data_IF_475826216238
#
_entry.id   IF_475826216238
#
_cell.length_a   1.000
_cell.length_b   1.000
_cell.length_c   1.000
_cell.angle_alpha   90.00
_cell.angle_beta   90.00
_cell.angle_gamma   90.00
#
_symmetry.space_group_name_H-M   'P 1'
#
loop_
_entity.id
_entity.type
_entity.pdbx_description
1 polymer ?
#
# COMPACT_ATOMS: atom_id res chain seq x y z
N UNK A 1 5.93 21.95 -18.23
CA UNK A 1 6.04 20.76 -18.66
C UNK A 1 6.04 19.76 -17.81
N UNK A 2 6.95 20.15 -16.58
CA UNK A 2 6.57 19.56 -14.95
C UNK A 2 5.12 19.64 -14.28
N UNK A 3 4.39 20.89 -14.86
CA UNK A 3 3.07 20.64 -13.79
C UNK A 3 2.21 19.54 -14.37
N UNK A 4 2.27 19.22 -15.70
CA UNK A 4 1.60 17.78 -16.46
C UNK A 4 2.49 16.59 -15.62
N UNK A 5 3.59 16.77 -15.56
CA UNK A 5 4.35 15.47 -14.46
C UNK A 5 4.12 15.18 -12.72
N UNK A 6 3.70 16.25 -12.57
CA UNK A 6 2.91 16.75 -10.90
C UNK A 6 1.70 15.97 -10.81
N UNK A 7 0.59 16.13 -11.69
CA UNK A 7 0.02 15.99 -11.74
C UNK A 7 -0.63 14.28 -11.68
N UNK A 8 0.27 13.64 -13.02
CA UNK A 8 0.10 12.84 -13.59
C UNK A 8 0.74 11.25 -12.18
N UNK A 9 1.76 12.21 -11.58
CA UNK A 9 1.99 11.75 -10.43
C UNK A 9 1.58 11.40 -9.34
N UNK A 10 0.05 12.31 -9.06
CA UNK A 10 -0.70 12.34 -7.77
C UNK A 10 -1.56 11.31 -8.48
N UNK A 11 -1.76 11.36 -9.98
CA UNK A 11 -3.07 10.52 -10.45
C UNK A 11 -2.68 9.09 -9.91
N UNK A 12 -1.28 8.37 -10.56
CA UNK A 12 -0.31 7.05 -10.52
C UNK A 12 -0.64 6.86 -8.74
N UNK A 13 -0.19 7.59 -7.90
CA UNK A 13 -0.02 7.74 -6.27
C UNK A 13 -1.18 6.90 -6.03
N UNK A 14 -2.91 7.99 -6.26
CA UNK A 14 -3.96 7.53 -5.87
C UNK A 14 -4.62 6.13 -6.45
N UNK A 15 -4.00 5.50 -7.47
CA UNK A 15 -4.53 3.85 -7.75
C UNK A 15 -3.62 3.24 -7.61
N UNK A 16 -2.51 3.38 -6.91
CA UNK A 16 -1.20 2.35 -6.38
C UNK A 16 -1.87 2.50 -5.02
N UNK A 17 -2.46 3.60 -4.58
CA UNK A 17 -3.56 3.65 -2.98
C UNK A 17 -4.24 2.72 -3.36
N UNK A 18 -5.21 2.90 -3.64
CA UNK A 18 -6.72 1.91 -3.98
C UNK A 18 -6.23 0.52 -4.16
N UNK A 19 -5.41 0.01 -4.94
CA UNK A 19 -4.62 -1.11 -5.51
C UNK A 19 -4.66 -2.04 -4.04
N UNK A 20 -3.47 -1.31 -3.10
CA UNK A 20 -3.30 -1.95 -1.74
C UNK A 20 -3.91 -2.25 -1.10
N UNK A 21 -5.15 -1.10 -0.88
CA UNK A 21 -5.90 -1.02 0.20
C UNK A 21 -6.51 -2.01 -0.44
N UNK A 22 -6.84 -2.27 -1.55
CA UNK A 22 -8.03 -3.49 -2.05
C UNK A 22 -7.58 -4.80 -1.92
N UNK A 23 -6.01 -5.29 -1.92
CA UNK A 23 -4.98 -6.24 -1.68
C UNK A 23 -4.95 -6.68 -0.13
N UNK A 24 -5.12 -5.48 0.94
CA UNK A 24 -5.27 -5.39 2.11
C UNK A 24 -6.58 -6.07 2.84
N UNK A 25 -7.58 -5.72 1.71
CA UNK A 25 -8.77 -6.44 1.99
C UNK A 25 -9.06 -7.30 1.77
N UNK A 26 -8.51 -7.86 0.49
CA UNK A 26 -8.59 -9.33 0.12
C UNK A 26 -7.50 -10.30 1.40
N UNK A 27 -6.17 -9.55 1.50
CA UNK A 27 -5.28 -10.45 2.47
C UNK A 27 -6.39 -10.21 4.24
N UNK A 28 -6.85 -9.58 4.50
CA UNK A 28 -8.12 -9.18 5.66
C UNK A 28 -8.68 -10.11 5.88
N UNK A 29 -9.75 -10.36 4.78
CA UNK A 29 -10.94 -10.86 4.70
C UNK A 29 -10.75 -12.73 4.37
N UNK A 30 -9.64 -12.90 3.56
CA UNK A 30 -9.59 -14.33 3.13
C UNK A 30 -8.20 -14.92 3.71
N UNK A 31 -7.17 -14.29 3.53
CA UNK A 31 -5.76 -14.65 4.20
C UNK A 31 -5.90 -15.09 5.56
N UNK A 32 -6.02 -14.00 5.95
CA UNK A 32 -5.87 -14.07 7.54
C UNK A 32 -6.78 -15.30 8.50
N UNK A 33 -8.02 -15.47 7.68
CA UNK A 33 -8.66 -17.20 8.20
C UNK A 33 -7.66 -17.97 7.72
N UNK A 34 -7.09 -18.13 6.54
CA UNK A 34 -6.05 -19.72 6.36
C UNK A 34 -4.93 -19.71 6.77
N UNK A 35 -4.17 -18.13 7.38
CA UNK A 35 -3.48 -18.31 8.41
C UNK A 35 -3.47 -18.89 9.98
N UNK A 36 -4.78 -18.82 10.41
CA UNK A 36 -5.60 -18.47 11.41
C UNK A 36 -5.75 -20.68 11.50
N UNK A 37 -5.78 -20.65 10.29
CA UNK A 37 -6.22 -22.48 9.58
C UNK A 37 -4.44 -23.22 9.61
N UNK A 38 -3.64 -22.44 8.81
CA UNK A 38 -2.32 -22.91 8.85
C UNK A 38 -1.87 -23.21 10.24
N UNK A 39 -1.97 -22.10 11.18
CA UNK A 39 -1.52 -22.21 12.60
C UNK A 39 -2.31 -23.17 13.46
N UNK A 40 -3.51 -23.80 13.18
CA UNK A 40 -4.18 -24.33 14.24
C UNK A 40 -3.80 -25.98 13.46
N UNK A 41 -3.80 -26.03 12.60
CA UNK A 41 -2.99 -27.51 11.84
C UNK A 41 -1.47 -27.34 11.78
N UNK A 42 -0.94 -26.93 12.31
CA UNK A 42 0.45 -26.76 12.42
C UNK A 42 1.71 -26.78 10.99
N UNK A 43 1.06 -26.24 10.37
CA UNK A 43 1.52 -25.65 8.67
C UNK A 43 2.38 -24.25 8.95
N UNK A 44 3.40 -24.11 9.62
CA UNK A 44 3.75 -23.56 10.32
C UNK A 44 4.42 -22.57 8.87
N UNK A 45 5.15 -23.49 8.07
CA UNK A 45 5.10 -23.00 6.76
C UNK A 45 4.36 -21.94 5.82
N UNK A 46 3.31 -22.45 5.70
CA UNK A 46 2.28 -21.38 5.14
C UNK A 46 1.89 -20.67 6.13
N UNK A 47 1.51 -20.65 7.37
CA UNK A 47 1.48 -19.34 8.50
C UNK A 47 2.64 -18.38 8.20
N UNK A 48 3.84 -18.85 8.10
CA UNK A 48 5.12 -17.59 8.11
C UNK A 48 4.71 -17.20 6.47
N UNK A 49 4.01 -17.53 5.41
CA UNK A 49 3.98 -17.14 4.20
C UNK A 49 3.20 -16.31 4.33
N UNK A 50 1.49 -15.96 5.19
CA UNK A 50 0.74 -15.45 5.01
C UNK A 50 1.27 -14.36 5.63
N UNK A 51 1.83 -14.58 6.76
CA UNK A 51 2.09 -13.71 7.57
C UNK A 51 2.94 -12.39 6.89
N UNK A 52 3.97 -13.19 6.30
CA UNK A 52 4.87 -12.09 5.36
C UNK A 52 4.46 -11.68 4.50
N UNK A 53 3.33 -12.16 3.62
CA UNK A 53 2.59 -11.55 2.72
C UNK A 53 1.50 -10.27 3.35
N UNK A 54 0.93 -10.54 4.51
CA UNK A 54 0.35 -9.09 5.70
C UNK A 54 1.37 -8.20 5.70
N UNK A 55 2.79 -7.90 5.95
CA UNK A 55 3.66 -7.75 6.39
C UNK A 55 4.33 -6.92 5.36
N UNK A 56 4.58 -7.17 4.11
CA UNK A 56 4.88 -6.66 2.84
C UNK A 56 3.48 -5.48 2.91
N UNK A 57 2.59 -5.95 2.61
CA UNK A 57 1.14 -5.70 2.19
C UNK A 57 1.34 -4.24 2.73
N UNK A 58 1.12 -4.61 4.28
CA UNK A 58 1.23 -3.35 4.96
C UNK A 58 2.35 -2.14 4.82
N UNK A 59 3.64 -3.06 4.78
CA UNK A 59 4.68 -1.74 4.52
C UNK A 59 4.85 -1.13 3.48
N UNK A 60 4.03 -2.03 2.14
CA UNK A 60 3.90 -1.03 1.11
C UNK A 60 2.58 0.02 1.20
N UNK A 61 1.72 -0.42 1.71
CA UNK A 61 0.51 1.14 1.92
C UNK A 61 1.37 2.24 3.35
N UNK A 62 2.35 1.91 3.83
CA UNK A 62 2.78 2.93 4.42
C UNK A 62 3.92 4.14 3.30
N UNK A 63 4.27 3.02 2.65
CA UNK A 63 5.36 3.58 1.51
C UNK A 63 4.54 4.63 0.73
N UNK A 64 3.50 4.06 0.28
CA UNK A 64 2.66 4.86 -0.60
C UNK A 64 1.91 6.04 -0.02
N UNK A 65 1.97 5.84 1.71
CA UNK A 65 1.00 6.93 2.02
C UNK A 65 2.07 8.16 2.18
N UNK A 66 3.63 7.53 2.35
CA UNK A 66 4.95 8.63 2.64
C UNK A 66 5.24 9.23 1.37
N UNK A 67 4.76 8.55 -0.37
CA UNK A 67 4.87 9.44 -1.48
C UNK A 67 4.27 10.31 -1.58
N UNK A 68 2.31 9.52 -1.30
CA UNK A 68 1.48 10.78 -1.27
C UNK A 68 1.94 12.27 -0.54
N UNK A 69 2.23 11.85 0.71
CA UNK A 69 2.53 13.09 1.69
C UNK A 69 3.58 13.88 0.99
N UNK A 70 5.23 13.32 0.46
CA UNK A 70 6.01 14.06 -0.25
C UNK A 70 5.43 14.63 -1.38
N UNK A 71 4.53 14.16 -2.13
CA UNK A 71 4.01 14.84 -3.37
C UNK A 71 3.44 16.45 -2.94
N UNK A 72 2.46 15.86 -1.74
CA UNK A 72 1.67 17.30 -1.73
C UNK A 72 2.05 18.11 -1.46
N UNK A 73 3.28 17.89 -0.26
CA UNK A 73 4.72 18.87 0.33
C UNK A 73 5.48 19.40 -0.86
N UNK A 74 5.41 18.95 -2.22
CA UNK A 74 5.91 19.74 -3.37
C UNK A 74 5.25 20.51 -4.58
N UNK A 75 3.78 20.08 -4.32
CA UNK A 75 2.69 20.36 -4.99
C UNK A 75 2.08 22.04 -4.29
N UNK A 76 2.18 21.76 -2.61
CA UNK A 76 2.10 23.03 -1.85
C UNK A 76 3.53 24.03 -2.19
N UNK A 77 4.72 23.65 -1.92
CA UNK A 77 6.15 24.42 -2.77
C UNK A 77 5.54 25.41 -3.97
N UNK A 78 5.93 24.46 -5.21
CA UNK A 78 5.27 24.89 -6.52
C UNK A 78 4.18 26.23 -5.95
N UNK A 79 2.96 25.79 -5.39
CA UNK A 79 1.85 26.72 -5.32
C UNK A 79 2.65 28.06 -5.03
N UNK A 80 2.88 28.15 -3.85
CA UNK A 80 3.25 29.23 -3.01
C UNK A 80 4.82 30.10 -3.82
N UNK A 81 5.67 29.63 -4.89
CA UNK A 81 6.54 30.17 -6.01
C UNK A 81 5.86 30.37 -7.07
N UNK A 82 4.30 30.73 -7.37
CA UNK A 82 3.85 31.03 -8.62
C UNK A 82 3.32 32.66 -8.20
#
# INVERSE_FOLDING_TARGET
>A
MEESYLWKSGIIQYEMRLIIEGAIALYEGDAVPLLGLANKSEQYEAADAFDSIGTALYGLRDHVRNLQKAHRQEVLRECEDM
#
